data_IF_025518385994
#
_entry.id   IF_025518385994
#
_cell.length_a   1.000
_cell.length_b   1.000
_cell.length_c   1.000
_cell.angle_alpha   90.00
_cell.angle_beta   90.00
_cell.angle_gamma   90.00
#
_symmetry.space_group_name_H-M   'P 1'
#
loop_
_entity.id
_entity.type
_entity.pdbx_description
1 polymer ?
#
# COMPACT_ATOMS: atom_id res chain seq x y z
N UNK A 1 -13.41 2.65 -12.81
CA UNK A 1 -12.29 1.91 -12.38
C UNK A 1 -11.12 2.78 -12.30
N UNK A 2 -10.50 2.86 -11.03
CA UNK A 2 -9.46 3.41 -10.49
C UNK A 2 -8.22 2.53 -10.99
N UNK A 3 -7.29 2.84 -10.53
CA UNK A 3 -5.86 2.42 -11.12
C UNK A 3 -5.74 1.18 -9.70
N UNK A 4 -4.61 0.18 -10.34
CA UNK A 4 -4.10 -0.99 -9.35
C UNK A 4 -2.88 -0.64 -9.35
N UNK A 5 -2.08 -1.18 -8.54
CA UNK A 5 -0.52 -1.24 -8.41
C UNK A 5 0.03 -2.14 -7.01
N UNK A 6 0.70 -3.30 -7.12
CA UNK A 6 0.92 -4.12 -5.49
C UNK A 6 2.28 -4.64 -5.89
N UNK A 7 2.66 -4.50 -4.79
CA UNK A 7 4.56 -4.92 -4.46
C UNK A 7 4.62 -5.44 -2.68
N UNK A 8 5.89 -5.76 -2.63
CA UNK A 8 6.07 -5.30 -1.76
C UNK A 8 6.04 -4.27 -0.49
N UNK A 9 6.21 -4.06 0.33
CA UNK A 9 6.55 -2.68 1.52
C UNK A 9 8.26 -2.48 1.41
N UNK A 10 8.78 -1.56 1.22
CA UNK A 10 9.91 -1.04 1.52
C UNK A 10 10.19 -0.69 2.53
N UNK A 11 9.29 0.13 2.91
CA UNK A 11 9.64 1.15 4.05
C UNK A 11 8.55 1.73 4.64
N UNK A 12 8.29 2.20 5.98
CA UNK A 12 7.23 3.13 6.25
C UNK A 12 7.67 4.59 6.43
N UNK A 13 6.94 5.68 5.83
CA UNK A 13 7.73 6.74 5.94
C UNK A 13 6.93 7.68 7.01
N UNK A 14 5.49 6.77 7.34
CA UNK A 14 4.81 7.47 8.57
C UNK A 14 3.79 6.64 9.35
N UNK A 15 3.07 7.19 9.74
CA UNK A 15 1.85 6.41 10.75
C UNK A 15 0.71 5.73 9.61
N UNK A 16 0.67 6.21 8.32
CA UNK A 16 -0.25 6.62 7.21
C UNK A 16 0.15 6.36 5.59
N UNK A 17 1.99 6.65 5.60
CA UNK A 17 2.32 6.15 4.52
C UNK A 17 3.28 5.34 4.63
N UNK A 18 3.88 4.77 3.09
CA UNK A 18 5.32 3.94 3.23
C UNK A 18 5.50 4.15 1.23
N UNK A 19 6.55 3.43 1.12
CA UNK A 19 6.97 3.31 0.35
C UNK A 19 6.41 1.91 -0.38
N UNK A 20 5.71 1.79 -1.47
CA UNK A 20 5.79 0.54 -2.50
C UNK A 20 6.98 0.31 -3.71
N UNK A 21 6.97 -0.90 -3.58
CA UNK A 21 7.89 -0.98 -4.72
C UNK A 21 6.94 -1.62 -5.56
N UNK A 22 6.91 -1.32 -6.51
CA UNK A 22 5.65 -1.61 -8.02
C UNK A 22 6.09 -2.49 -8.58
N UNK A 23 5.45 -3.98 -7.87
CA UNK A 23 6.21 -5.24 -8.96
C UNK A 23 4.77 -5.23 -9.90
N UNK A 24 3.58 -5.06 -9.85
CA UNK A 24 2.68 -5.29 -10.22
C UNK A 24 1.51 -4.33 -10.41
N UNK A 25 1.48 -3.76 -11.78
CA UNK A 25 0.49 -2.81 -12.03
C UNK A 25 -0.66 -3.45 -12.90
N UNK A 26 -2.08 -3.25 -12.53
CA UNK A 26 -3.12 -3.67 -13.60
C UNK A 26 -2.91 -3.06 -14.74
N UNK A 27 -3.13 -3.85 -16.03
CA UNK A 27 -3.07 -3.48 -17.27
C UNK A 27 -3.59 -2.19 -17.99
N UNK A 28 -4.87 -1.81 -17.21
CA UNK A 28 -6.18 -0.96 -17.38
C UNK A 28 -5.49 0.33 -16.21
N UNK A 29 -4.53 0.45 -16.01
CA UNK A 29 -4.32 1.80 -15.47
C UNK A 29 -4.00 2.72 -15.92
N UNK A 30 -4.83 4.15 -15.77
CA UNK A 30 -4.44 5.29 -16.42
C UNK A 30 -3.23 6.30 -16.27
N UNK A 31 -2.81 6.32 -15.20
CA UNK A 31 -1.09 6.71 -15.16
C UNK A 31 -0.07 5.30 -15.00
N UNK A 32 1.13 6.23 -15.44
CA UNK A 32 2.31 5.45 -15.16
C UNK A 32 2.95 5.54 -13.91
N UNK A 33 3.18 4.10 -13.72
CA UNK A 33 3.96 4.31 -11.65
C UNK A 33 5.40 3.71 -12.09
N UNK A 34 5.86 4.57 -10.82
CA UNK A 34 7.60 4.30 -11.14
C UNK A 34 7.81 3.09 -10.49
N UNK A 35 8.93 2.82 -10.67
CA UNK A 35 9.43 1.13 -9.63
C UNK A 35 8.96 1.82 -8.06
N UNK A 36 9.11 2.21 -7.54
CA UNK A 36 8.88 2.94 -6.32
C UNK A 36 8.36 4.33 -6.31
N UNK A 37 6.82 3.61 -5.80
CA UNK A 37 5.94 4.81 -5.56
C UNK A 37 5.46 4.74 -3.64
N UNK A 38 5.33 6.30 -3.41
CA UNK A 38 4.68 6.33 -2.10
C UNK A 38 3.42 6.76 -2.22
N UNK A 39 2.87 5.96 -1.08
CA UNK A 39 1.62 5.40 -0.99
C UNK A 39 1.28 5.70 0.54
N UNK A 40 -0.12 7.27 -0.03
CA UNK A 40 -0.57 7.11 1.26
C UNK A 40 -1.74 6.26 1.27
N UNK A 41 -2.09 5.91 2.92
CA UNK A 41 -3.03 5.07 3.05
C UNK A 41 -3.94 5.46 3.59
N UNK A 42 -5.49 5.63 2.35
CA UNK A 42 -6.87 5.85 2.90
C UNK A 42 -7.52 4.93 3.71
N UNK A 43 -7.23 3.35 3.37
CA UNK A 43 -7.78 2.53 4.65
C UNK A 43 -7.20 0.96 3.94
N UNK A 44 -6.99 0.82 5.35
CA UNK A 44 -6.64 -0.66 5.20
C UNK A 44 -7.75 -1.40 5.84
N UNK A 45 -7.52 -2.69 4.46
CA UNK A 45 -8.30 -3.48 4.58
C UNK A 45 -7.13 -4.59 4.86
N UNK A 46 -7.49 -5.42 6.74
CA UNK A 46 -6.32 -6.06 6.86
C UNK A 46 -6.95 -7.50 7.39
N UNK A 47 -7.12 -8.62 7.08
CA UNK A 47 -7.83 -9.77 7.45
C UNK A 47 -7.61 -10.11 8.67
N UNK A 48 -6.33 -10.18 9.10
CA UNK A 48 -5.71 -10.17 10.95
C UNK A 48 -6.31 -9.34 11.38
N UNK A 49 -6.60 -7.68 11.11
CA UNK A 49 -6.75 -7.31 11.72
C UNK A 49 -7.94 -5.42 10.90
N UNK A 50 -9.24 -6.53 11.31
CA UNK A 50 -10.32 -5.37 10.50
C UNK A 50 -10.43 -4.36 11.45
N UNK A 51 -10.30 -4.48 12.39
CA UNK A 51 -10.33 -3.08 13.45
C UNK A 51 -8.72 -1.83 13.38
N UNK A 52 -8.19 -1.65 12.12
CA UNK A 52 -7.01 -1.11 12.29
C UNK A 52 -7.55 0.32 12.82
N UNK A 53 -7.24 0.72 13.64
CA UNK A 53 -7.20 2.14 14.50
C UNK A 53 -6.01 2.83 14.47
N UNK A 54 -5.50 3.78 13.74
CA UNK A 54 -4.17 4.33 13.75
C UNK A 54 -3.16 4.03 14.53
N UNK A 55 -2.69 2.67 13.69
CA UNK A 55 -1.22 2.32 14.64
C UNK A 55 -0.34 2.78 14.64
N UNK A 56 0.87 3.11 15.41
CA UNK A 56 1.93 4.16 15.38
C UNK A 56 3.00 2.87 14.03
N UNK A 57 3.88 4.04 13.65
CA UNK A 57 4.73 3.43 12.71
C UNK A 57 5.67 2.44 12.94
N UNK A 58 5.86 1.98 14.08
CA UNK A 58 6.19 0.69 14.14
C UNK A 58 5.18 -0.48 14.14
N UNK A 59 3.84 -0.22 14.63
CA UNK A 59 2.48 -1.24 14.41
C UNK A 59 2.65 -1.28 12.62
N UNK A 60 2.63 -0.12 12.12
CA UNK A 60 2.20 -0.53 10.59
C UNK A 60 3.50 -1.03 10.11
N UNK A 61 4.96 -0.61 10.21
CA UNK A 61 6.14 -1.70 10.11
C UNK A 61 5.93 -2.93 10.08
N UNK A 62 5.54 -3.30 10.86
CA UNK A 62 5.53 -5.09 11.55
C UNK A 62 4.58 -5.61 11.04
N UNK A 63 3.26 -4.71 10.66
CA UNK A 63 2.24 -5.19 9.96
C UNK A 63 2.82 -5.55 7.91
N UNK A 64 3.24 -4.55 7.65
CA UNK A 64 3.50 -4.08 6.38
C UNK A 64 4.69 -4.39 5.64
N UNK A 65 5.84 -4.16 6.42
CA UNK A 65 7.19 -4.03 6.15
C UNK A 65 7.53 -5.44 5.59
N UNK A 66 7.93 -5.70 4.14
CA UNK A 66 8.12 -7.15 3.62
C UNK A 66 7.24 -8.09 3.17
N UNK A 67 5.80 -7.57 3.39
CA UNK A 67 4.54 -7.88 3.38
C UNK A 67 4.72 -7.40 1.84
N UNK A 68 3.59 -8.28 0.83
CA UNK A 68 2.94 -8.04 -0.18
C UNK A 68 1.78 -7.45 -0.07
N UNK A 69 1.46 -6.49 -0.92
CA UNK A 69 0.10 -5.42 -0.25
C UNK A 69 -0.09 -5.30 -2.10
N UNK A 70 -1.93 -5.20 -2.02
CA UNK A 70 -2.29 -4.48 -3.03
C UNK A 70 -3.10 -3.39 -3.08
N UNK A 71 -2.43 -2.29 -3.62
CA UNK A 71 -2.74 -0.74 -3.23
C UNK A 71 -3.77 -0.51 -4.79
N UNK A 72 -5.29 -0.52 -4.23
CA UNK A 72 -6.20 0.73 -5.02
C UNK A 72 -5.91 1.95 -5.16
N UNK A 73 -5.23 2.77 -6.31
CA UNK A 73 -5.17 4.27 -6.36
C UNK A 73 -6.55 5.13 -6.47
N UNK A 74 -7.19 5.63 -5.40
CA UNK A 74 -7.95 6.93 -5.56
C UNK A 74 -7.87 8.08 -6.36
N UNK A 75 -6.85 8.47 -5.76
CA UNK A 75 -6.10 9.69 -6.55
C UNK A 75 -4.89 10.14 -6.02
N UNK A 76 -3.97 10.78 -7.23
CA UNK A 76 -2.57 11.48 -6.92
C UNK A 76 -2.49 12.65 -6.02
N UNK A 77 -2.65 12.74 -4.42
CA UNK A 77 -2.05 13.87 -4.35
C UNK A 77 -0.92 14.46 -4.89
N UNK A 78 -1.63 15.96 -5.64
CA UNK A 78 -0.37 16.83 -6.00
C UNK A 78 0.24 18.13 -5.27
N UNK A 79 -0.14 17.67 -3.55
CA UNK A 79 0.68 18.44 -2.85
C UNK A 79 1.81 17.51 -2.50
N UNK A 80 1.55 16.48 -1.63
CA UNK A 80 2.85 15.59 -1.68
C UNK A 80 3.33 14.54 -2.48
N UNK A 81 3.14 14.78 -4.26
CA UNK A 81 3.24 13.63 -4.74
C UNK A 81 3.44 12.34 -4.07
N UNK A 82 2.08 11.96 -3.96
CA UNK A 82 1.89 10.69 -3.32
C UNK A 82 0.49 10.17 -3.38
N UNK A 83 0.31 9.24 -3.83
CA UNK A 83 -1.08 8.42 -4.73
C UNK A 83 -1.71 8.02 -3.28
N UNK A 84 -2.87 8.25 -3.06
CA UNK A 84 -4.05 8.14 -2.09
C UNK A 84 -4.61 6.87 -2.53
N UNK A 85 -4.38 5.68 -1.45
CA UNK A 85 -4.56 4.40 -1.71
C UNK A 85 -5.52 3.61 -0.89
N UNK A 86 -6.53 2.76 -0.93
CA UNK A 86 -6.89 1.86 -0.43
C UNK A 86 -6.02 0.37 -0.53
N UNK A 87 -5.24 0.26 0.94
CA UNK A 87 -4.18 -1.20 0.81
C UNK A 87 -5.03 -2.35 1.35
N UNK A 88 -4.67 -3.46 0.43
CA UNK A 88 -4.78 -4.76 1.30
C UNK A 88 -3.63 -5.20 1.40
N UNK A 89 -3.62 -5.93 2.87
CA UNK A 89 -2.92 -7.00 3.14
C UNK A 89 -2.87 -8.36 2.35
N UNK A 90 -2.38 -8.54 1.52
CA UNK A 90 -2.03 -10.06 1.16
C UNK A 90 -1.59 -10.70 2.02
N UNK A 91 -2.16 -11.67 2.63
CA UNK A 91 -1.54 -12.83 3.37
C UNK A 91 -0.27 -13.63 2.70
N UNK A 92 0.61 -14.32 3.41
CA UNK A 92 1.46 -14.90 2.31
C UNK A 92 0.13 -16.45 2.98
N UNK A 93 0.28 -17.50 1.84
CA UNK A 93 -0.08 -18.50 1.97
C UNK A 93 0.43 -19.37 3.10
N UNK A 94 -0.14 -19.52 4.11
CA UNK A 94 0.61 -20.40 5.01
C UNK A 94 1.09 -21.43 4.93
N UNK A 95 2.14 -21.89 4.57
CA UNK A 95 2.72 -23.12 4.48
C UNK A 95 4.14 -23.22 3.64
N UNK A 96 5.08 -22.42 4.47
CA UNK A 96 6.29 -22.93 4.52
C UNK A 96 6.98 -23.76 5.39
#
# INVERSE_FOLDING_TARGET
MGDGIGGPVMGILTNNAFQLLVSHVRKDNKEEYGKTEKIIIAKIDNPDDPQYKETTQEDLERALKGKFVSCNVQYRDSKTDALVCNVFVQKPPEGF
#
